data_IF_208474412752
#
_entry.id   IF_208474412752
#
_cell.length_a   1.000
_cell.length_b   1.000
_cell.length_c   1.000
_cell.angle_alpha   90.00
_cell.angle_beta   90.00
_cell.angle_gamma   90.00
#
_symmetry.space_group_name_H-M   'P 1'
#
loop_
_entity.id
_entity.type
_entity.pdbx_description
1 polymer ?
#
# COMPACT_ATOMS: atom_id res chain seq x y z
N UNK A 1 -27.93 -46.73 5.93
CA UNK A 1 -27.51 -46.81 5.07
C UNK A 1 -27.84 -45.74 4.02
N UNK A 2 -28.53 -45.01 3.66
CA UNK A 2 -29.13 -43.73 2.92
C UNK A 2 -29.52 -42.76 3.77
N UNK A 3 -29.36 -42.50 5.23
CA UNK A 3 -28.31 -41.42 6.11
C UNK A 3 -27.70 -41.16 5.94
N UNK A 4 -26.81 -42.24 6.02
CA UNK A 4 -24.89 -41.98 6.39
C UNK A 4 -24.70 -41.12 4.56
N UNK A 5 -25.23 -41.43 3.53
CA UNK A 5 -24.77 -40.98 2.21
C UNK A 5 -25.28 -39.95 2.15
N UNK A 6 -25.93 -38.88 2.80
CA UNK A 6 -26.54 -37.64 2.76
C UNK A 6 -26.20 -36.63 3.70
N UNK A 7 -25.88 -37.38 4.86
CA UNK A 7 -24.28 -36.40 5.68
C UNK A 7 -23.32 -36.59 4.45
N UNK A 8 -22.62 -37.34 4.18
CA UNK A 8 -21.22 -37.24 3.82
C UNK A 8 -21.09 -36.55 2.32
N UNK A 9 -22.70 -36.20 1.65
CA UNK A 9 -22.89 -35.29 0.60
C UNK A 9 -23.15 -33.90 1.27
N UNK A 10 -23.15 -33.62 2.16
CA UNK A 10 -23.34 -32.62 2.93
C UNK A 10 -22.20 -32.04 3.26
N UNK A 11 -21.33 -32.90 4.08
CA UNK A 11 -19.90 -32.47 4.39
C UNK A 11 -19.03 -32.10 3.39
N UNK A 12 -18.91 -32.84 2.03
CA UNK A 12 -17.90 -32.32 1.20
C UNK A 12 -18.39 -31.27 0.50
N UNK A 13 -19.52 -30.95 0.33
CA UNK A 13 -20.07 -29.35 0.05
C UNK A 13 -18.90 -28.34 0.41
N UNK A 14 -19.03 -28.61 1.90
CA UNK A 14 -18.58 -27.34 2.89
C UNK A 14 -16.63 -27.37 3.08
N UNK A 15 -15.71 -28.05 2.08
CA UNK A 15 -14.49 -27.91 1.91
C UNK A 15 -14.54 -27.59 1.02
N UNK A 16 -15.34 -27.26 0.01
CA UNK A 16 -14.52 -26.34 -1.23
C UNK A 16 -13.88 -25.50 -1.12
N UNK A 17 -12.80 -25.07 -1.06
CA UNK A 17 -12.20 -23.20 -0.85
C UNK A 17 -12.73 -22.51 -2.22
N UNK A 18 -13.30 -21.59 -2.07
CA UNK A 18 -13.67 -20.14 -2.78
C UNK A 18 -12.06 -19.92 -3.66
N UNK A 19 -11.83 -20.48 -4.62
CA UNK A 19 -10.56 -19.92 -5.17
C UNK A 19 -11.25 -18.88 -5.91
N UNK A 20 -10.97 -17.79 -5.80
CA UNK A 20 -11.17 -16.38 -6.31
C UNK A 20 -10.28 -16.49 -7.43
N UNK A 21 -10.53 -16.75 -8.90
CA UNK A 21 -10.22 -16.73 -10.11
C UNK A 21 -10.56 -15.43 -10.54
N UNK A 22 -9.41 -14.53 -10.60
CA UNK A 22 -9.36 -13.00 -11.29
C UNK A 22 -9.23 -13.01 -12.96
N UNK A 23 -10.09 -13.46 -13.83
CA UNK A 23 -10.05 -13.85 -14.85
C UNK A 23 -8.75 -13.00 -15.62
N UNK A 24 -7.87 -13.05 -16.08
CA UNK A 24 -6.53 -12.55 -16.65
C UNK A 24 -6.92 -11.64 -17.97
N UNK A 25 -6.86 -10.22 -17.86
CA UNK A 25 -7.06 -9.01 -18.51
C UNK A 25 -6.82 -9.99 -20.46
N UNK A 26 -7.56 -9.83 -21.07
CA UNK A 26 -7.11 -10.18 -22.60
C UNK A 26 -6.47 -8.91 -23.12
N UNK A 27 -5.32 -9.84 -24.12
CA UNK A 27 -4.35 -8.90 -24.46
C UNK A 27 -4.40 -7.88 -25.06
N UNK A 28 -5.45 -7.72 -25.92
CA UNK A 28 -5.94 -6.62 -26.44
C UNK A 28 -6.13 -5.52 -25.96
N UNK A 29 -6.83 -5.46 -24.56
CA UNK A 29 -7.02 -4.75 -23.94
C UNK A 29 -6.03 -4.41 -22.99
N UNK A 30 -5.01 -4.97 -22.59
CA UNK A 30 -3.69 -4.71 -21.88
C UNK A 30 -3.27 -2.96 -21.78
N UNK A 31 -3.59 -2.39 -23.17
CA UNK A 31 -2.95 -0.86 -23.47
C UNK A 31 -4.12 0.05 -22.82
N UNK A 32 -5.65 -0.47 -22.65
CA UNK A 32 -6.22 0.19 -22.03
C UNK A 32 -6.23 0.42 -20.62
N UNK A 33 -5.59 -0.41 -20.04
CA UNK A 33 -5.36 -0.37 -18.37
C UNK A 33 -5.02 0.99 -17.69
N UNK A 34 -4.44 1.93 -18.64
CA UNK A 34 -4.18 2.97 -17.62
C UNK A 34 -5.20 4.04 -18.08
N UNK A 35 -6.15 3.81 -19.15
CA UNK A 35 -7.36 5.06 -19.03
C UNK A 35 -8.03 4.51 -18.09
N UNK A 36 -8.64 2.73 -18.06
CA UNK A 36 -9.58 2.08 -17.22
C UNK A 36 -9.55 2.73 -15.94
N UNK A 37 -8.00 2.86 -15.23
CA UNK A 37 -7.66 3.00 -14.02
C UNK A 37 -7.32 4.33 -13.56
N UNK A 38 -8.10 5.42 -14.64
CA UNK A 38 -7.71 6.77 -14.47
C UNK A 38 -8.38 7.11 -13.40
N UNK A 39 -8.31 7.85 -12.34
CA UNK A 39 -8.88 8.23 -10.83
C UNK A 39 -9.49 7.19 -10.15
N UNK A 40 -8.84 5.69 -10.22
CA UNK A 40 -9.26 4.90 -9.61
C UNK A 40 -7.78 3.76 -9.17
N UNK A 41 -6.70 4.73 -9.11
CA UNK A 41 -5.00 3.83 -8.74
C UNK A 41 -5.29 3.27 -7.21
N UNK A 42 -5.71 4.35 -6.65
CA UNK A 42 -6.36 3.50 -5.09
C UNK A 42 -6.64 2.02 -5.12
N UNK A 43 -7.60 1.77 -5.74
CA UNK A 43 -8.02 0.61 -5.61
C UNK A 43 -6.78 -0.69 -6.41
N UNK A 44 -5.48 -0.33 -6.55
CA UNK A 44 -4.87 -1.17 -6.42
C UNK A 44 -3.99 -1.09 -5.14
N UNK A 45 -3.88 -0.61 -4.54
CA UNK A 45 -3.52 -0.51 -3.46
C UNK A 45 -4.08 -1.76 -2.65
N UNK A 46 -3.23 -2.29 -1.18
CA UNK A 46 -3.29 -3.18 -0.60
C UNK A 46 -4.78 -2.89 0.12
N UNK A 47 -5.61 -3.55 0.83
CA UNK A 47 -6.62 -3.14 1.80
C UNK A 47 -6.03 -3.59 2.63
N UNK A 48 -6.45 -2.80 4.04
CA UNK A 48 -6.28 -3.05 5.33
C UNK A 48 -6.94 -4.47 5.97
N UNK A 49 -6.11 -5.04 6.69
CA UNK A 49 -6.63 -6.18 7.15
C UNK A 49 -7.70 -6.24 8.05
N UNK A 50 -8.14 -5.07 8.46
CA UNK A 50 -9.06 -5.12 9.21
C UNK A 50 -10.72 -4.63 8.87
N UNK A 51 -10.20 -3.76 7.75
CA UNK A 51 -11.15 -2.89 6.75
C UNK A 51 -10.74 -3.11 5.70
N UNK A 52 -11.83 -3.67 4.41
CA UNK A 52 -11.98 -3.62 3.24
C UNK A 52 -12.02 -2.76 2.84
N UNK A 53 -12.12 -1.60 3.18
CA UNK A 53 -12.61 0.15 2.64
C UNK A 53 -11.49 0.93 2.83
N UNK A 54 -10.68 0.51 3.89
CA UNK A 54 -9.45 1.38 4.21
C UNK A 54 -8.07 0.62 3.18
N UNK A 55 -7.23 1.31 2.48
CA UNK A 55 -6.40 1.23 1.67
C UNK A 55 -5.13 1.67 1.88
N UNK A 56 -4.14 0.90 1.87
CA UNK A 56 -2.57 1.57 2.07
C UNK A 56 -1.92 1.76 0.84
N UNK A 57 -2.02 2.98 -0.13
CA UNK A 57 -0.79 3.58 -0.92
C UNK A 57 0.03 3.36 -0.69
N UNK A 58 0.73 3.54 0.15
CA UNK A 58 2.05 4.12 0.80
C UNK A 58 2.44 3.77 2.15
N UNK A 59 3.30 2.37 2.05
CA UNK A 59 3.78 1.43 2.81
C UNK A 59 5.18 1.68 3.39
N UNK A 60 5.39 2.41 4.79
CA UNK A 60 6.81 2.27 4.86
C UNK A 60 7.38 1.02 5.30
N UNK A 61 8.63 0.81 4.54
CA UNK A 61 9.41 -0.50 4.63
C UNK A 61 10.80 0.51 5.89
N UNK A 62 11.89 -0.54 6.14
CA UNK A 62 12.79 -0.08 6.31
C UNK A 62 13.18 1.78 6.52
N UNK A 63 13.33 1.65 7.95
CA UNK A 63 13.78 3.22 8.37
C UNK A 63 15.05 3.43 9.01
N UNK A 64 16.40 3.71 8.33
CA UNK A 64 17.72 3.48 9.44
C UNK A 64 17.38 5.20 10.00
N UNK A 65 17.82 5.09 10.92
CA UNK A 65 17.83 6.49 11.63
C UNK A 65 19.44 6.28 12.59
N UNK A 66 19.76 7.98 12.45
CA UNK A 66 21.14 7.55 13.60
C UNK A 66 20.83 9.38 13.83
N UNK A 67 21.23 9.42 15.59
CA UNK A 67 20.44 10.47 15.94
C UNK A 67 22.13 10.89 16.72
N UNK A 68 22.13 12.06 17.11
CA UNK A 68 23.58 12.79 17.61
C UNK A 68 23.10 13.63 18.57
N UNK A 69 24.04 14.70 19.05
CA UNK A 69 23.16 15.43 19.96
C UNK A 69 22.84 16.84 19.64
N UNK A 70 23.51 17.11 18.56
CA UNK A 70 22.64 18.31 17.39
C UNK A 70 21.79 17.97 16.20
N UNK A 71 21.64 16.70 15.86
CA UNK A 71 20.44 16.69 14.78
C UNK A 71 20.93 14.57 14.39
N UNK A 72 20.32 14.79 13.48
CA UNK A 72 20.66 13.25 13.00
C UNK A 72 20.34 12.90 11.68
N UNK A 73 20.42 11.84 11.36
CA UNK A 73 20.52 11.38 9.20
C UNK A 73 19.21 10.36 9.85
N UNK A 74 18.23 10.11 8.60
CA UNK A 74 17.46 9.44 8.34
C UNK A 74 17.63 8.72 6.90
N UNK A 75 17.05 7.39 6.94
CA UNK A 75 17.07 7.04 5.37
C UNK A 75 15.46 6.28 5.93
N UNK A 76 14.39 6.31 4.41
CA UNK A 76 13.27 5.36 5.03
C UNK A 76 13.35 4.69 3.34
N UNK A 77 12.88 3.50 3.09
CA UNK A 77 12.72 2.83 2.09
C UNK A 77 10.77 3.26 2.35
N UNK A 78 10.16 2.96 1.14
CA UNK A 78 8.57 3.62 0.82
C UNK A 78 8.38 2.44 0.00
N UNK A 79 7.49 1.16 -0.33
CA UNK A 79 6.25 0.65 -1.78
C UNK A 79 5.37 1.51 -1.43
N UNK A 80 5.58 1.81 -2.68
CA UNK A 80 4.32 3.20 -2.95
C UNK A 80 3.38 2.17 -4.46
N UNK A 81 2.27 1.93 -4.26
CA UNK A 81 1.16 1.62 -4.79
C UNK A 81 0.47 2.95 -5.91
N UNK A 82 0.48 3.80 -5.21
CA UNK A 82 -0.41 5.18 -6.23
C UNK A 82 0.27 6.26 -5.29
N UNK A 83 0.22 7.49 -6.62
CA UNK A 83 1.24 8.32 -5.99
C UNK A 83 0.35 9.16 -4.53
N UNK A 84 1.01 9.59 -4.01
CA UNK A 84 0.47 10.29 -2.78
C UNK A 84 1.26 10.91 -1.58
N UNK A 85 1.15 11.03 -0.29
CA UNK A 85 1.93 11.84 0.48
C UNK A 85 2.24 10.72 1.27
N UNK A 86 3.45 11.14 1.45
CA UNK A 86 4.04 10.19 2.75
C UNK A 86 4.98 11.39 3.77
N UNK A 87 4.94 11.04 4.91
CA UNK A 87 5.12 11.95 5.91
C UNK A 87 6.52 11.15 6.58
N UNK A 88 7.45 12.36 6.62
CA UNK A 88 8.95 12.14 7.29
C UNK A 88 9.08 12.29 8.54
N UNK A 89 9.97 11.56 9.01
CA UNK A 89 10.54 11.28 10.80
C UNK A 89 11.06 12.95 10.42
N UNK A 90 10.21 13.74 11.76
CA UNK A 90 10.36 14.93 12.40
C UNK A 90 9.17 15.23 13.06
N UNK A 91 9.19 16.80 12.99
CA UNK A 91 7.91 17.93 13.34
C UNK A 91 8.57 19.34 12.76
N UNK A 92 7.18 20.05 12.84
CA UNK A 92 7.50 21.40 13.12
C UNK A 92 8.62 22.43 13.67
N UNK A 93 8.83 21.65 14.79
CA UNK A 93 10.17 21.70 15.75
C UNK A 93 11.40 21.17 14.89
N UNK A 94 11.19 20.06 14.40
CA UNK A 94 12.60 19.37 14.05
C UNK A 94 12.14 18.75 12.16
N UNK A 95 12.62 20.16 11.90
CA UNK A 95 11.77 20.22 10.27
C UNK A 95 12.90 19.15 9.40
N UNK A 96 12.70 18.57 9.11
CA UNK A 96 13.86 17.43 7.75
C UNK A 96 14.68 18.68 6.93
N UNK A 97 15.81 18.72 6.84
CA UNK A 97 16.53 19.17 5.57
C UNK A 97 17.17 18.28 4.35
N UNK A 98 17.53 18.49 3.48
CA UNK A 98 18.20 17.92 2.74
C UNK A 98 17.67 16.85 2.37
N UNK A 99 16.18 17.08 1.72
CA UNK A 99 15.50 15.58 1.57
C UNK A 99 15.27 15.23 0.45
N UNK A 100 15.77 13.90 -0.03
CA UNK A 100 16.11 13.93 -1.26
C UNK A 100 15.12 12.74 -1.60
N UNK A 101 14.40 12.21 -2.81
CA UNK A 101 13.80 10.98 -3.39
C UNK A 101 14.76 10.25 -4.22
N UNK A 102 15.20 9.23 -4.15
CA UNK A 102 15.79 8.34 -5.09
C UNK A 102 17.02 9.24 -5.92
N UNK A 103 17.65 10.14 -5.22
CA UNK A 103 18.85 10.83 -5.61
C UNK A 103 18.50 12.56 -5.62
N UNK A 104 16.94 12.49 -6.21
CA UNK A 104 16.56 14.22 -6.81
C UNK A 104 16.22 14.96 -5.04
N UNK A 105 16.79 15.59 -5.10
CA UNK A 105 16.22 17.18 -4.25
C UNK A 105 14.74 17.36 -4.42
N UNK A 106 14.16 16.75 -2.90
CA UNK A 106 12.07 17.36 -3.12
C UNK A 106 12.15 18.10 -2.20
N UNK A 107 11.26 19.17 -2.52
CA UNK A 107 10.68 19.94 -1.29
C UNK A 107 9.78 19.48 -0.42
N UNK A 108 10.35 19.55 0.89
CA UNK A 108 9.30 18.70 2.15
C UNK A 108 8.30 20.05 2.53
N UNK A 109 6.83 19.63 2.32
CA UNK A 109 5.75 20.11 2.88
C UNK A 109 5.00 20.04 3.99
N UNK A 110 4.33 20.91 4.80
CA UNK A 110 3.79 20.82 5.78
C UNK A 110 2.36 20.05 5.76
N UNK A 111 1.95 18.71 5.88
CA UNK A 111 0.25 18.19 5.57
C UNK A 111 -0.03 18.17 7.14
N UNK A 112 -0.68 18.48 7.40
CA UNK A 112 -1.64 18.81 8.61
C UNK A 112 -0.74 18.98 10.06
N UNK A 113 0.62 20.12 9.62
CA UNK A 113 1.62 20.13 10.46
C UNK A 113 2.18 18.96 10.94
N UNK A 114 2.88 18.12 9.74
CA UNK A 114 4.00 16.90 9.54
C UNK A 114 4.35 17.26 8.07
N UNK A 115 5.66 16.98 8.33
CA UNK A 115 6.94 17.26 7.04
C UNK A 115 6.63 16.48 6.47
N UNK A 116 6.13 16.24 5.12
CA UNK A 116 5.38 15.27 3.77
C UNK A 116 6.77 15.47 2.71
N UNK A 117 6.40 14.67 1.91
CA UNK A 117 6.55 14.87 0.58
C UNK A 117 5.59 14.01 -0.02
N UNK A 118 5.69 14.15 -1.42
CA UNK A 118 4.92 14.07 -2.88
C UNK A 118 5.43 13.10 -3.34
#
# INVERSE_FOLDING_TARGET
>A
MRCQIRIILILAIMIFPAITFSEPIPRELESWKPWVLHGSDVKLCPAAFNNGEAYFCSLPSRLTLAVEADGGTFGQQWLIFAEGWVSLPGSAELWPLQVTVNGKETPVIAQSGVPSIF
#
